data_IF_046226035089
#
_entry.id   IF_046226035089
#
_cell.length_a   1.000
_cell.length_b   1.000
_cell.length_c   1.000
_cell.angle_alpha   90.00
_cell.angle_beta   90.00
_cell.angle_gamma   90.00
#
_symmetry.space_group_name_H-M   'P 1'
#
loop_
_entity.id
_entity.type
_entity.pdbx_description
1 polymer ?
#
# COMPACT_ATOMS: atom_id res chain seq x y z
N UNK A 1 17.22 -4.66 1.71
CA UNK A 1 16.89 -5.75 2.83
C UNK A 1 15.53 -5.89 3.19
N UNK A 2 14.73 -7.09 3.71
CA UNK A 2 13.45 -7.05 3.93
C UNK A 2 13.02 -6.38 5.50
N UNK A 3 12.15 -5.99 4.70
CA UNK A 3 11.61 -5.11 6.65
C UNK A 3 9.74 -4.89 6.82
N UNK A 4 9.66 -6.05 6.64
CA UNK A 4 8.48 -6.60 6.23
C UNK A 4 7.75 -7.44 5.57
N UNK A 5 6.57 -8.00 5.82
CA UNK A 5 5.45 -8.62 5.10
C UNK A 5 4.11 -8.12 4.72
N UNK A 6 3.78 -8.61 3.41
CA UNK A 6 2.45 -8.40 2.93
C UNK A 6 1.44 -9.24 3.75
N UNK A 7 0.59 -9.04 4.19
CA UNK A 7 -0.77 -10.17 4.31
C UNK A 7 -2.01 -9.90 3.61
N UNK A 8 -1.99 -9.23 2.78
CA UNK A 8 -3.59 -9.42 1.80
C UNK A 8 -2.59 -8.12 0.46
N UNK A 9 -3.59 -8.75 -0.18
CA UNK A 9 -3.04 -7.58 -1.70
C UNK A 9 -4.02 -8.25 -2.93
N UNK A 10 -4.50 -7.27 -3.75
CA UNK A 10 -5.24 -7.38 -4.81
C UNK A 10 -5.40 -6.20 -5.63
N UNK A 11 -6.09 -6.25 -6.46
CA UNK A 11 -6.33 -5.09 -7.90
C UNK A 11 -7.47 -4.54 -6.97
N UNK A 12 -7.17 -3.60 -7.18
CA UNK A 12 -8.67 -2.18 -6.25
C UNK A 12 -8.93 -1.49 -7.99
N UNK A 13 -9.88 -2.10 -8.64
CA UNK A 13 -10.30 -1.91 -9.49
C UNK A 13 -11.05 -0.31 -9.75
N UNK A 14 -11.44 0.52 -9.00
CA UNK A 14 -11.71 1.34 -9.00
C UNK A 14 -11.00 2.53 -9.04
N UNK A 15 -10.12 2.46 -8.46
CA UNK A 15 -8.72 3.48 -8.59
C UNK A 15 -7.57 2.74 -9.23
N UNK A 16 -8.17 1.76 -10.17
CA UNK A 16 -6.72 1.13 -10.82
C UNK A 16 -5.85 0.88 -10.32
N UNK A 17 -5.59 0.91 -9.59
CA UNK A 17 -4.29 0.50 -8.59
C UNK A 17 -3.90 -1.18 -8.16
N UNK A 18 -2.93 -1.57 -8.18
CA UNK A 18 -2.37 -2.85 -7.46
C UNK A 18 -2.24 -2.19 -6.21
N UNK A 19 -3.12 -2.92 -5.06
CA UNK A 19 -2.84 -2.28 -3.95
C UNK A 19 -2.13 -3.93 -3.32
N UNK A 20 -1.65 -3.43 -2.06
CA UNK A 20 -0.77 -4.09 -0.65
C UNK A 20 -1.14 -3.60 0.64
N UNK A 21 -1.71 -4.57 1.59
CA UNK A 21 -1.14 -4.41 3.08
C UNK A 21 -0.48 -5.10 4.05
N UNK A 22 0.67 -4.83 4.52
CA UNK A 22 1.30 -5.38 5.19
C UNK A 22 1.82 -5.03 6.51
N UNK A 23 2.60 -5.45 7.30
CA UNK A 23 3.52 -4.44 8.43
C UNK A 23 4.93 -4.30 7.72
N UNK A 24 5.29 -3.34 8.60
CA UNK A 24 6.37 -2.35 8.43
C UNK A 24 7.03 -1.96 9.54
N UNK A 25 8.22 -1.61 10.04
CA UNK A 25 8.63 -1.11 11.43
C UNK A 25 8.08 -0.04 11.63
N UNK A 26 7.39 0.72 13.15
CA UNK A 26 7.08 2.05 13.11
C UNK A 26 7.23 3.26 12.77
N UNK A 27 8.75 3.16 13.33
CA UNK A 27 9.77 4.39 12.25
C UNK A 27 9.44 4.31 10.73
N UNK A 28 9.44 3.10 10.16
CA UNK A 28 9.01 3.43 9.00
C UNK A 28 7.72 3.72 8.50
N UNK A 29 6.62 3.30 8.81
CA UNK A 29 5.36 3.34 8.84
C UNK A 29 4.52 5.18 7.82
N UNK A 30 5.45 6.06 8.68
CA UNK A 30 4.84 7.35 8.18
C UNK A 30 6.09 7.95 6.89
N UNK A 31 6.66 7.11 6.47
CA UNK A 31 7.52 7.13 5.29
C UNK A 31 6.32 6.91 3.70
N UNK A 32 6.37 8.29 3.52
CA UNK A 32 5.71 8.16 2.01
C UNK A 32 6.86 8.79 1.13
N UNK A 33 7.87 8.76 0.92
CA UNK A 33 8.75 8.52 -0.26
C UNK A 33 8.83 7.70 -1.44
N UNK A 34 8.39 7.62 -2.56
CA UNK A 34 8.43 7.20 -3.90
C UNK A 34 9.75 6.31 -3.74
N UNK A 35 9.96 4.91 -3.80
CA UNK A 35 10.72 3.83 -4.11
C UNK A 35 11.40 3.64 -2.98
N UNK A 36 11.16 4.10 -1.43
CA UNK A 36 11.40 3.96 -0.31
C UNK A 36 11.23 1.82 0.07
N UNK A 37 10.20 1.66 -0.71
CA UNK A 37 9.79 0.83 -0.48
C UNK A 37 9.70 -0.16 -2.10
N UNK A 38 9.92 -1.49 -1.88
CA UNK A 38 9.83 -2.46 -3.21
C UNK A 38 9.08 -4.08 -2.28
N UNK A 39 7.94 -4.06 -3.37
CA UNK A 39 7.13 -5.65 -2.79
C UNK A 39 8.04 -6.23 -3.90
N UNK A 40 8.38 -7.54 -3.28
CA UNK A 40 8.69 -8.71 -4.56
C UNK A 40 7.18 -9.36 -4.23
N UNK A 41 7.27 -10.03 -6.14
CA UNK A 41 6.40 -10.64 -6.28
C UNK A 41 6.42 -11.41 -7.67
N UNK A 42 6.59 -12.74 -7.51
CA UNK A 42 7.37 -14.12 -8.22
C UNK A 42 8.98 -13.52 -8.29
N UNK A 43 9.69 -12.94 -7.75
CA UNK A 43 10.86 -12.88 -7.75
C UNK A 43 11.26 -11.17 -8.19
N UNK A 44 10.18 -10.67 -9.09
CA UNK A 44 10.43 -9.32 -9.27
C UNK A 44 9.92 -8.34 -8.46
N UNK A 45 10.82 -7.29 -7.97
CA UNK A 45 11.16 -5.92 -6.81
C UNK A 45 10.00 -5.13 -8.32
N UNK A 46 8.93 -4.57 -6.98
CA UNK A 46 8.08 -3.77 -7.83
C UNK A 46 8.37 -2.41 -6.55
N UNK A 47 8.50 -1.02 -6.92
CA UNK A 47 8.18 -0.20 -6.92
C UNK A 47 6.65 0.05 -5.65
N UNK A 48 6.58 0.33 -4.64
CA UNK A 48 5.93 0.66 -3.49
C UNK A 48 5.97 2.04 -2.85
N UNK A 49 5.19 2.71 -2.46
CA UNK A 49 4.58 3.78 -1.50
C UNK A 49 3.39 3.54 -0.69
N UNK A 50 3.59 3.79 0.80
CA UNK A 50 2.97 3.97 1.84
C UNK A 50 1.27 4.74 1.50
N UNK A 51 0.59 4.43 1.52
CA UNK A 51 -0.95 5.50 1.42
C UNK A 51 -1.45 5.37 2.87
N UNK A 52 -1.22 6.50 3.19
CA UNK A 52 -1.62 6.76 4.79
C UNK A 52 -3.65 6.83 4.17
N UNK A 53 -4.09 7.91 3.38
CA UNK A 53 -5.13 7.63 3.04
C UNK A 53 -5.82 6.40 2.75
N UNK A 54 -6.96 6.28 2.44
CA UNK A 54 -7.21 5.08 1.50
C UNK A 54 -7.80 5.80 -0.08
N UNK A 55 -7.61 5.21 -0.66
CA UNK A 55 -7.47 5.62 -1.95
C UNK A 55 -8.77 5.91 -2.79
N UNK A 56 -9.68 5.42 -2.13
CA UNK A 56 -11.62 5.21 -2.55
C UNK A 56 -12.02 6.03 -1.09
N UNK A 57 -12.70 6.74 -1.55
CA UNK A 57 -13.59 7.83 -0.61
C UNK A 57 -13.01 7.71 0.75
N UNK A 58 -11.72 8.91 1.04
CA UNK A 58 -11.48 8.87 2.04
C UNK A 58 -12.14 9.76 3.04
N UNK A 59 -12.93 10.30 3.03
CA UNK A 59 -14.03 10.75 3.43
C UNK A 59 -15.27 10.11 4.00
N UNK A 60 -15.19 9.43 3.39
CA UNK A 60 -16.51 8.21 3.63
C UNK A 60 -17.81 8.56 3.27
N UNK A 61 -18.05 9.36 2.29
CA UNK A 61 -19.21 10.12 2.06
C UNK A 61 -20.45 9.34 1.42
N UNK A 62 -19.43 8.64 0.83
CA UNK A 62 -20.32 7.64 -0.33
C UNK A 62 -21.63 6.68 0.76
N UNK A 63 -21.25 6.13 1.71
CA UNK A 63 -21.65 5.38 2.64
C UNK A 63 -22.72 5.80 3.63
N UNK A 64 -22.73 7.49 3.42
CA UNK A 64 -24.07 8.03 4.47
C UNK A 64 -24.77 8.76 3.56
N UNK A 65 -25.46 8.47 2.24
CA UNK A 65 -26.38 8.07 1.55
C UNK A 65 -27.46 7.06 1.19
#
# INVERSE_FOLDING_TARGET
RVVGWVTSGGYAHYVQKSMAQGYVPAALAEDQSAGLFEIEILGHRRPARINVEPPFDPSGEKMRT
#
